data_IF_850579495735
#
_entry.id   IF_850579495735
#
_cell.length_a   1.000
_cell.length_b   1.000
_cell.length_c   1.000
_cell.angle_alpha   90.00
_cell.angle_beta   90.00
_cell.angle_gamma   90.00
#
_symmetry.space_group_name_H-M   'P 1'
#
loop_
_entity.id
_entity.type
_entity.pdbx_description
1 polymer ?
#
# COMPACT_ATOMS: atom_id res chain seq x y z
N UNK A 1 8.06 2.58 -13.57
CA UNK A 1 8.69 3.06 -12.40
C UNK A 1 7.84 2.36 -11.04
N UNK A 2 8.14 2.31 -9.88
CA UNK A 2 8.00 1.21 -8.97
C UNK A 2 6.38 1.97 -8.57
N UNK A 3 6.54 3.11 -8.40
CA UNK A 3 4.85 3.94 -8.22
C UNK A 3 4.05 2.92 -9.37
N UNK A 4 4.48 3.20 -10.12
CA UNK A 4 3.27 2.63 -11.47
C UNK A 4 3.28 1.44 -11.81
N UNK A 5 4.07 0.88 -11.26
CA UNK A 5 3.67 -1.40 -11.33
C UNK A 5 2.76 -1.62 -10.70
N UNK A 6 3.21 -0.82 -9.28
CA UNK A 6 2.14 -1.32 -8.12
C UNK A 6 0.76 -0.82 -8.42
N UNK A 7 0.65 0.67 -8.51
CA UNK A 7 -0.59 1.46 -9.17
C UNK A 7 -1.48 0.69 -10.37
N UNK A 8 -0.50 -0.03 -10.79
CA UNK A 8 -1.24 -0.60 -12.69
C UNK A 8 -1.71 -2.39 -11.44
N UNK A 9 -1.14 -2.73 -10.76
CA UNK A 9 -1.86 -3.54 -9.81
C UNK A 9 -3.42 -3.75 -9.15
N UNK A 10 -2.56 -2.12 -8.63
CA UNK A 10 -4.35 -1.57 -7.57
C UNK A 10 -5.21 -1.27 -8.45
N UNK A 11 -5.23 -1.22 -10.14
CA UNK A 11 -5.97 -1.15 -10.93
C UNK A 11 -6.93 -1.63 -11.35
N UNK A 12 -6.39 -3.00 -11.39
CA UNK A 12 -7.17 -4.30 -11.70
C UNK A 12 -7.80 -4.94 -10.79
N UNK A 13 -7.26 -4.63 -9.50
CA UNK A 13 -7.75 -5.73 -8.48
C UNK A 13 -7.81 -5.07 -6.92
N UNK A 14 -9.36 -4.30 -6.47
CA UNK A 14 -9.45 -3.79 -5.62
C UNK A 14 -9.11 -3.00 -4.39
N UNK A 15 -7.77 -2.56 -4.29
CA UNK A 15 -6.75 -1.97 -3.60
C UNK A 15 -7.09 -0.50 -2.89
N UNK A 16 -8.29 -0.45 -2.61
CA UNK A 16 -8.81 1.02 -1.83
C UNK A 16 -7.92 1.57 -0.84
N UNK A 17 -7.55 2.59 -1.33
CA UNK A 17 -6.84 3.64 -0.44
C UNK A 17 -5.34 3.55 -0.53
N UNK A 18 -4.56 4.24 -1.33
CA UNK A 18 -3.09 4.54 -0.85
C UNK A 18 -3.44 6.21 -0.70
N UNK A 19 -3.32 6.64 1.03
CA UNK A 19 -3.20 7.62 0.72
C UNK A 19 -1.85 8.54 1.13
N UNK A 20 -1.58 9.49 0.10
CA UNK A 20 -0.55 10.10 -0.53
C UNK A 20 -1.40 11.74 0.44
N UNK A 21 -0.50 11.45 1.67
CA UNK A 21 -0.64 12.40 2.73
C UNK A 21 0.47 13.82 2.09
N UNK A 22 -0.08 15.02 1.57
CA UNK A 22 0.52 16.31 1.20
C UNK A 22 1.73 16.31 0.50
N UNK A 23 1.91 17.65 -0.26
CA UNK A 23 2.87 18.34 -1.05
C UNK A 23 4.08 18.09 -0.38
N UNK A 24 4.78 18.14 -0.09
CA UNK A 24 6.56 17.87 0.10
C UNK A 24 6.94 15.90 0.30
N UNK A 25 7.83 15.78 -0.29
CA UNK A 25 8.22 14.42 -1.11
C UNK A 25 7.93 13.56 -0.64
N UNK A 26 7.75 12.59 -1.41
CA UNK A 26 7.30 11.67 -1.26
C UNK A 26 7.78 10.39 -0.46
N UNK A 27 8.79 10.56 0.30
CA UNK A 27 9.42 9.71 1.10
C UNK A 27 10.00 10.25 2.35
N UNK A 28 9.91 9.65 3.50
CA UNK A 28 10.51 9.65 4.94
C UNK A 28 12.12 9.29 4.71
N UNK A 29 13.00 9.82 4.66
CA UNK A 29 14.83 9.53 5.51
C UNK A 29 14.33 9.16 7.08
N UNK A 30 14.79 8.04 7.09
CA UNK A 30 15.02 7.09 8.20
C UNK A 30 16.71 7.86 8.83
N UNK A 31 16.63 7.74 9.82
CA UNK A 31 18.45 8.00 10.77
C UNK A 31 19.25 7.07 10.01
N UNK A 32 18.75 6.04 9.56
CA UNK A 32 19.71 4.81 8.80
C UNK A 32 20.14 5.36 7.45
N UNK A 33 19.37 6.46 6.75
CA UNK A 33 19.69 7.05 5.40
C UNK A 33 18.96 6.71 4.40
N UNK A 34 17.99 5.61 4.72
CA UNK A 34 16.77 4.44 4.28
C UNK A 34 15.50 5.62 3.81
N UNK A 35 14.97 5.93 2.86
CA UNK A 35 13.84 6.32 2.66
C UNK A 35 12.65 5.49 2.22
N UNK A 36 11.90 6.03 2.92
CA UNK A 36 10.25 5.02 3.00
C UNK A 36 9.66 5.75 2.66
N UNK A 37 8.54 5.40 1.50
CA UNK A 37 6.92 6.20 1.27
C UNK A 37 6.70 6.26 2.06
N UNK A 38 6.02 8.12 2.09
CA UNK A 38 4.71 8.72 2.90
C UNK A 38 3.56 7.76 2.23
N UNK A 39 3.19 6.65 2.50
CA UNK A 39 1.68 5.95 1.94
C UNK A 39 1.15 5.43 3.26
N UNK A 40 0.54 4.97 3.05
CA UNK A 40 -0.39 3.53 3.42
C UNK A 40 -1.29 2.72 2.83
N UNK A 41 -0.79 1.53 2.87
CA UNK A 41 -2.05 0.79 2.31
C UNK A 41 -3.08 0.08 2.94
N UNK A 42 -4.60 0.27 1.93
CA UNK A 42 -5.65 -0.42 2.40
C UNK A 42 -6.17 -1.45 1.74
N UNK A 43 -6.44 -2.76 2.15
CA UNK A 43 -7.60 -3.81 1.82
C UNK A 43 -8.48 -4.17 2.19
N UNK A 44 -9.14 -4.96 1.98
CA UNK A 44 -10.45 -5.43 2.80
C UNK A 44 -9.82 -6.98 2.67
N UNK A 45 -9.04 -7.33 1.65
CA UNK A 45 -8.31 -8.53 1.85
C UNK A 45 -7.62 -8.16 1.71
N UNK A 46 -6.65 -10.27 2.32
CA UNK A 46 -5.53 -9.88 2.85
C UNK A 46 -4.40 -10.02 1.65
N UNK A 47 -5.35 -10.88 0.59
CA UNK A 47 -4.49 -11.27 -0.70
C UNK A 47 -3.65 -10.56 -1.54
N UNK A 48 -3.53 -9.04 -1.42
CA UNK A 48 -2.80 -8.00 -1.82
C UNK A 48 -1.69 -7.19 -1.28
N UNK A 49 -1.95 -7.57 -0.28
CA UNK A 49 -1.26 -6.69 1.01
C UNK A 49 -0.37 -8.04 1.55
N UNK A 50 -0.44 -8.83 1.46
CA UNK A 50 0.28 -9.98 1.74
C UNK A 50 1.54 -10.13 0.44
N UNK A 51 1.17 -10.25 -0.97
CA UNK A 51 1.93 -10.06 -1.59
C UNK A 51 2.98 -8.94 -1.98
N UNK A 52 2.67 -7.58 -1.18
CA UNK A 52 3.49 -6.90 -0.92
C UNK A 52 4.30 -6.93 0.14
N UNK A 53 3.85 -7.74 1.26
CA UNK A 53 4.77 -8.03 2.61
C UNK A 53 5.64 -9.27 2.36
N UNK A 54 5.00 -10.27 1.27
CA UNK A 54 6.45 -10.96 1.00
C UNK A 54 7.02 -10.37 -0.39
N UNK A 55 6.26 -9.79 -0.94
CA UNK A 55 7.27 -9.27 -2.35
C UNK A 55 8.66 -8.83 -2.49
N UNK A 56 9.21 -8.38 -3.13
CA UNK A 56 10.39 -7.68 -3.75
C UNK A 56 10.81 -6.29 -2.68
N UNK A 57 9.80 -5.53 -2.58
CA UNK A 57 9.47 -4.56 -1.97
C UNK A 57 9.45 -4.36 -0.59
N UNK A 58 9.55 -5.85 -0.04
CA UNK A 58 8.46 -5.76 1.66
C UNK A 58 9.45 -5.20 2.74
N UNK A 59 10.60 -4.78 2.51
CA UNK A 59 11.59 -3.79 3.52
C UNK A 59 11.31 -2.55 3.00
N UNK A 60 10.75 -2.22 1.88
CA UNK A 60 10.66 -0.49 2.01
C UNK A 60 9.18 0.01 2.52
N UNK A 61 8.44 -0.47 3.11
CA UNK A 61 7.34 -0.04 3.65
C UNK A 61 7.50 -0.60 5.27
N UNK A 62 6.54 0.77 5.90
CA UNK A 62 6.03 -0.25 7.46
C UNK A 62 5.41 -0.84 7.68
N UNK A 63 5.45 -2.14 8.46
CA UNK A 63 4.33 -3.20 8.10
C UNK A 63 2.85 -2.77 8.79
N UNK A 64 3.31 -1.62 9.41
CA UNK A 64 1.80 -0.84 10.00
C UNK A 64 1.27 0.09 8.84
N UNK A 65 1.92 0.35 7.79
CA UNK A 65 1.96 1.28 6.80
C UNK A 65 0.70 -0.08 5.90
N UNK A 66 0.36 -1.11 6.47
CA UNK A 66 0.05 -2.17 5.58
C UNK A 66 -1.32 -3.14 6.15
N UNK A 67 -2.61 -2.32 5.88
CA UNK A 67 -3.45 -2.69 6.72
C UNK A 67 -4.68 -3.48 5.63
N UNK A 68 -4.84 -4.79 6.33
CA UNK A 68 -6.02 -5.90 6.06
C UNK A 68 -7.14 -6.11 6.37
N UNK A 69 -8.63 -6.11 6.08
CA UNK A 69 -9.40 -6.29 6.27
C UNK A 69 -10.19 -7.88 6.60
N UNK A 70 -10.98 -8.40 6.99
CA UNK A 70 -11.07 -9.99 7.34
C UNK A 70 -12.28 -10.42 6.01
N UNK A 71 -13.37 -9.42 5.62
CA UNK A 71 -13.66 -9.82 4.89
C UNK A 71 -14.33 -8.33 3.59
N UNK A 72 -14.23 -9.22 2.53
CA UNK A 72 -14.25 -7.84 1.27
C UNK A 72 -16.06 -7.30 1.14
N UNK A 73 -15.42 -6.28 0.55
CA UNK A 73 -16.30 -5.46 -0.03
C UNK A 73 -17.77 -6.02 -1.02
N UNK A 74 -17.10 -7.34 -1.40
CA UNK A 74 -17.93 -7.94 -2.71
C UNK A 74 -18.42 -7.06 -4.04
N UNK A 75 -17.66 -6.27 -4.27
CA UNK A 75 -18.29 -5.09 -5.27
C UNK A 75 -19.57 -4.62 -4.69
N UNK A 76 -19.47 -4.13 -3.06
CA UNK A 76 -20.79 -3.51 -2.72
C UNK A 76 -20.37 -2.23 -2.30
N UNK A 77 -20.33 -0.92 -2.86
CA UNK A 77 -20.12 -0.01 -1.99
C UNK A 77 -20.69 0.65 -1.28
N UNK A 78 -21.80 -0.07 -0.51
CA UNK A 78 -22.66 0.07 0.42
C UNK A 78 -21.82 -0.21 1.84
N UNK A 79 -20.73 -1.18 1.63
CA UNK A 79 -20.04 -2.27 2.30
C UNK A 79 -18.95 -1.81 3.10
#
# INVERSE_FOLDING_TARGET
NMVSNLMVKCHLIRLLVVVMMHLTPFFSETGAGKHVPRCVFIDLEPTVIDEVRTGTYRQLFHPEQLISGKEDAANNYAR
#
